data_IF_449968410716
#
_entry.id   IF_449968410716
#
_cell.length_a   1.000
_cell.length_b   1.000
_cell.length_c   1.000
_cell.angle_alpha   90.00
_cell.angle_beta   90.00
_cell.angle_gamma   90.00
#
_symmetry.space_group_name_H-M   'P 1'
#
loop_
_entity.id
_entity.type
_entity.pdbx_description
1 polymer ?
#
# COMPACT_ATOMS: atom_id res chain seq x y z
N UNK A 1 24.42 -14.47 70.89
CA UNK A 1 22.83 -14.33 70.13
C UNK A 1 23.23 -13.04 69.36
N UNK A 2 24.42 -12.62 68.70
CA UNK A 2 24.36 -11.69 67.54
C UNK A 2 24.74 -12.28 66.45
N UNK A 3 25.13 -13.29 66.47
CA UNK A 3 25.70 -14.00 65.15
C UNK A 3 24.51 -14.63 64.62
N UNK A 4 23.56 -15.24 64.99
CA UNK A 4 22.31 -15.68 64.44
C UNK A 4 21.52 -14.71 64.36
N UNK A 5 21.62 -13.57 63.93
CA UNK A 5 20.41 -12.59 64.16
C UNK A 5 20.57 -12.21 62.41
N UNK A 6 22.32 -11.92 62.24
CA UNK A 6 22.95 -11.95 60.88
C UNK A 6 22.72 -12.90 59.95
N UNK A 7 22.78 -14.02 60.14
CA UNK A 7 22.59 -15.18 59.24
C UNK A 7 20.93 -14.95 58.98
N UNK A 8 20.08 -14.92 59.41
CA UNK A 8 18.46 -15.11 59.34
C UNK A 8 18.51 -13.67 58.40
N UNK A 9 18.75 -12.78 58.20
CA UNK A 9 18.20 -11.09 57.64
C UNK A 9 19.45 -11.72 56.72
N UNK A 10 20.50 -12.00 56.48
CA UNK A 10 21.13 -12.12 55.23
C UNK A 10 20.15 -13.16 54.08
N UNK A 11 19.63 -14.27 54.64
CA UNK A 11 18.59 -15.11 54.17
C UNK A 11 17.14 -15.18 53.91
N UNK A 12 16.89 -14.15 54.43
CA UNK A 12 15.89 -13.14 54.16
C UNK A 12 15.84 -12.32 53.10
N UNK A 13 16.94 -11.80 52.93
CA UNK A 13 17.32 -10.64 51.53
C UNK A 13 17.51 -11.61 50.52
N UNK A 14 18.24 -12.55 50.36
CA UNK A 14 18.41 -13.47 49.56
C UNK A 14 17.26 -14.02 48.75
N UNK A 15 16.11 -14.34 49.75
CA UNK A 15 14.94 -14.93 49.32
C UNK A 15 14.01 -13.93 48.51
N UNK A 16 14.17 -12.43 49.29
CA UNK A 16 13.48 -11.67 48.52
C UNK A 16 14.05 -10.64 46.73
N UNK A 17 15.54 -11.59 46.40
CA UNK A 17 15.71 -10.98 45.55
C UNK A 17 15.51 -12.61 44.19
N UNK A 18 15.00 -13.18 44.57
CA UNK A 18 14.37 -14.45 43.51
C UNK A 18 12.56 -13.85 43.24
N UNK A 19 12.46 -13.03 43.39
CA UNK A 19 10.69 -12.96 42.94
C UNK A 19 10.64 -11.67 42.12
N UNK A 20 11.58 -11.32 41.48
CA UNK A 20 11.25 -10.24 40.32
C UNK A 20 11.32 -10.99 39.11
N UNK A 21 10.37 -11.92 38.58
CA UNK A 21 10.13 -11.99 37.67
C UNK A 21 9.15 -10.89 37.08
N UNK A 22 9.95 -10.10 36.03
CA UNK A 22 9.43 -9.27 35.30
C UNK A 22 8.57 -9.99 34.44
N UNK A 23 7.06 -9.86 34.78
CA UNK A 23 6.45 -9.98 33.45
C UNK A 23 6.51 -9.20 32.54
N UNK A 24 7.24 -10.07 31.04
CA UNK A 24 7.42 -9.98 30.22
C UNK A 24 6.17 -9.02 29.81
N UNK A 25 5.87 -8.13 29.67
CA UNK A 25 4.68 -7.52 28.65
C UNK A 25 4.71 -8.05 27.40
N UNK A 26 3.93 -8.74 27.01
CA UNK A 26 3.83 -9.90 26.15
C UNK A 26 3.51 -8.84 25.02
N UNK A 27 4.13 -8.48 23.88
CA UNK A 27 4.22 -7.70 22.90
C UNK A 27 3.19 -8.60 21.80
N UNK A 28 2.10 -7.75 21.53
CA UNK A 28 0.89 -8.71 19.96
C UNK A 28 2.09 -9.40 19.47
N UNK A 29 1.79 -10.50 19.05
CA UNK A 29 2.41 -11.21 18.03
C UNK A 29 3.73 -11.91 17.67
N UNK A 30 4.46 -11.43 19.23
CA UNK A 30 5.73 -11.90 19.28
C UNK A 30 5.84 -12.94 20.61
N UNK A 31 6.89 -13.96 20.23
CA UNK A 31 6.93 -14.92 21.03
C UNK A 31 8.74 -15.61 21.04
N UNK A 32 8.53 -16.70 22.07
CA UNK A 32 10.20 -16.41 22.14
C UNK A 32 10.58 -16.77 20.75
N UNK A 33 9.68 -18.22 20.37
CA UNK A 33 10.15 -18.43 18.84
C UNK A 33 9.60 -18.03 17.57
N UNK A 34 8.42 -17.15 17.67
CA UNK A 34 7.89 -16.75 16.31
C UNK A 34 7.62 -14.98 16.38
N UNK A 35 7.95 -14.90 15.22
CA UNK A 35 7.04 -13.19 15.00
C UNK A 35 6.02 -13.19 13.95
N UNK A 36 4.77 -13.01 14.03
CA UNK A 36 3.61 -12.79 13.38
C UNK A 36 3.34 -11.36 12.37
N UNK A 37 3.63 -11.68 11.36
CA UNK A 37 3.60 -10.38 10.30
C UNK A 37 1.71 -10.78 9.87
N UNK A 38 1.20 -9.60 9.26
CA UNK A 38 -0.03 -9.76 9.00
C UNK A 38 0.28 -9.27 7.52
N UNK A 39 -0.71 -9.48 6.47
CA UNK A 39 -0.93 -9.07 4.98
C UNK A 39 -2.45 -9.38 4.49
N UNK A 40 -2.27 -8.10 3.55
CA UNK A 40 -3.86 -8.33 2.76
C UNK A 40 -3.65 -8.01 1.25
N UNK A 41 -3.97 -9.09 0.64
CA UNK A 41 -3.37 -8.53 -0.42
C UNK A 41 -4.52 -9.55 -1.85
N UNK A 42 -4.42 -8.76 -3.33
CA UNK A 42 -5.25 -8.91 -4.01
C UNK A 42 -4.99 -10.14 -5.20
N UNK A 43 -4.91 -11.56 -3.67
CA UNK A 43 -5.24 -12.70 -4.98
C UNK A 43 -6.20 -12.98 -5.80
N UNK A 44 -7.17 -12.33 -5.87
CA UNK A 44 -8.29 -12.71 -6.66
C UNK A 44 -9.02 -11.14 -7.03
N UNK A 45 -9.82 -11.55 -8.31
CA UNK A 45 -10.62 -9.66 -8.36
C UNK A 45 -9.67 -8.78 -9.56
N UNK A 46 -10.07 -7.71 -9.70
CA UNK A 46 -9.73 -6.69 -10.55
C UNK A 46 -7.98 -6.79 -10.30
N UNK A 47 -7.31 -6.75 -9.41
CA UNK A 47 -6.03 -6.44 -8.98
C UNK A 47 -4.96 -8.18 -9.10
N UNK A 48 -5.55 -8.93 -9.22
CA UNK A 48 -4.81 -10.00 -8.95
C UNK A 48 -3.72 -10.40 -9.31
N UNK A 49 -3.44 -9.47 -10.65
CA UNK A 49 -2.08 -9.18 -11.27
C UNK A 49 -0.78 -9.31 -9.97
N UNK A 50 -1.47 -8.32 -8.93
CA UNK A 50 -0.45 -7.87 -7.82
C UNK A 50 -0.03 -8.90 -6.80
N UNK A 51 -0.87 -10.00 -6.83
CA UNK A 51 -0.64 -10.95 -5.94
C UNK A 51 0.27 -11.73 -6.10
N UNK A 52 1.30 -11.43 -6.91
CA UNK A 52 2.57 -12.11 -6.99
C UNK A 52 3.23 -11.36 -5.99
N UNK A 53 2.95 -10.05 -5.71
CA UNK A 53 3.31 -9.30 -4.60
C UNK A 53 4.13 -10.27 -3.27
N UNK A 54 2.79 -10.56 -2.47
CA UNK A 54 2.77 -11.27 -1.95
C UNK A 54 3.21 -12.94 -1.59
N UNK A 55 3.78 -13.31 -2.62
CA UNK A 55 3.59 -14.56 -2.69
C UNK A 55 5.30 -13.89 -2.98
N UNK A 56 6.15 -13.17 -3.43
CA UNK A 56 7.28 -13.20 -3.43
C UNK A 56 7.61 -12.45 -1.76
N UNK A 57 6.79 -12.31 -1.29
CA UNK A 57 7.03 -11.22 0.61
C UNK A 57 7.10 -12.95 1.11
N UNK A 58 5.90 -13.66 0.77
CA UNK A 58 6.07 -15.05 1.53
C UNK A 58 7.23 -15.91 1.54
N UNK A 59 7.56 -15.62 0.13
CA UNK A 59 8.98 -16.24 -0.40
C UNK A 59 10.18 -16.56 0.30
N UNK A 60 10.59 -14.83 0.64
CA UNK A 60 11.24 -13.81 1.27
C UNK A 60 11.45 -14.27 2.67
N UNK A 61 10.43 -14.65 3.51
CA UNK A 61 10.02 -14.90 4.87
C UNK A 61 10.54 -16.28 4.83
N UNK A 62 10.50 -17.39 4.40
CA UNK A 62 10.54 -18.40 4.23
C UNK A 62 11.97 -18.68 4.15
N UNK A 63 12.87 -18.17 3.12
CA UNK A 63 14.20 -17.34 3.13
C UNK A 63 14.93 -17.48 4.50
N UNK A 64 14.74 -16.70 4.92
CA UNK A 64 15.02 -15.80 6.52
C UNK A 64 14.52 -16.78 7.15
N UNK A 65 13.65 -17.62 7.59
CA UNK A 65 13.40 -18.82 8.16
C UNK A 65 14.26 -19.71 8.10
N UNK A 66 14.57 -20.07 6.84
CA UNK A 66 15.46 -21.22 6.75
C UNK A 66 17.31 -20.67 7.27
N UNK A 67 17.69 -19.67 6.70
CA UNK A 67 18.70 -18.83 7.41
C UNK A 67 18.49 -18.60 9.34
N UNK A 68 17.23 -18.94 10.16
CA UNK A 68 17.34 -19.41 11.30
C UNK A 68 16.63 -18.28 11.81
N UNK A 69 15.81 -17.54 11.26
CA UNK A 69 14.82 -16.70 11.21
C UNK A 69 15.70 -15.42 11.96
N UNK A 70 14.72 -14.59 12.30
CA UNK A 70 14.91 -13.02 13.13
C UNK A 70 15.69 -12.99 14.66
N UNK A 71 16.79 -12.90 15.16
CA UNK A 71 17.20 -13.40 16.50
C UNK A 71 16.39 -14.59 16.90
N UNK A 72 16.66 -15.81 16.09
CA UNK A 72 16.17 -17.46 16.40
C UNK A 72 14.42 -17.40 16.38
N UNK A 73 14.01 -16.78 15.95
CA UNK A 73 12.62 -16.53 15.51
C UNK A 73 12.17 -16.68 14.41
N UNK A 74 11.17 -17.96 14.27
CA UNK A 74 10.55 -18.01 12.75
C UNK A 74 9.35 -16.88 12.35
N UNK A 75 9.25 -16.35 11.03
CA UNK A 75 8.73 -14.90 10.84
C UNK A 75 7.62 -16.10 10.33
N UNK A 76 6.37 -15.74 11.11
CA UNK A 76 4.85 -16.22 10.44
C UNK A 76 4.19 -15.06 9.91
N UNK A 77 4.63 -15.53 8.49
CA UNK A 77 3.73 -14.33 7.43
C UNK A 77 2.42 -15.12 7.40
N UNK A 78 1.57 -13.64 7.61
CA UNK A 78 -0.22 -14.46 7.23
C UNK A 78 -0.87 -13.56 6.35
N UNK A 79 -1.32 -13.83 5.14
CA UNK A 79 -1.30 -12.91 3.86
C UNK A 79 -2.90 -13.58 3.55
N UNK A 80 -3.54 -12.35 3.56
CA UNK A 80 -5.30 -13.17 2.83
C UNK A 80 -5.25 -12.29 1.99
N UNK A 81 -6.39 -13.07 0.87
CA UNK A 81 -7.03 -12.53 -0.30
C UNK A 81 -7.96 -11.39 0.15
N UNK A 82 -7.91 -10.32 -0.14
CA UNK A 82 -8.86 -8.88 -0.07
C UNK A 82 -9.96 -9.10 -0.92
N UNK A 83 -10.05 -9.72 -2.43
CA UNK A 83 -10.45 -9.84 -3.66
C UNK A 83 -10.50 -8.54 -4.28
N UNK A 84 -9.47 -7.62 -4.03
CA UNK A 84 -9.45 -6.54 -4.89
C UNK A 84 -10.50 -5.70 -3.97
N UNK A 85 -11.39 -5.82 -2.83
CA UNK A 85 -12.30 -5.03 -2.22
C UNK A 85 -11.59 -4.24 -0.86
N UNK A 86 -12.02 -2.66 -0.74
CA UNK A 86 -11.35 -2.48 0.29
C UNK A 86 -11.95 -2.89 1.24
N UNK A 87 -13.71 -2.71 1.17
CA UNK A 87 -13.99 -3.53 3.02
C UNK A 87 -14.07 -5.30 3.42
N UNK A 88 -13.89 -6.11 2.15
CA UNK A 88 -13.02 -7.01 2.72
C UNK A 88 -11.27 -7.09 3.23
N UNK A 89 -10.55 -6.17 2.65
CA UNK A 89 -9.58 -5.69 3.36
C UNK A 89 -9.38 -5.27 4.71
N UNK A 90 -10.36 -4.16 5.29
CA UNK A 90 -10.93 -3.86 6.49
C UNK A 90 -11.54 -4.90 7.24
N UNK A 91 -12.00 -6.02 6.85
CA UNK A 91 -12.38 -6.95 7.46
C UNK A 91 -11.50 -8.04 7.90
N UNK A 92 -10.73 -8.85 6.97
CA UNK A 92 -9.28 -9.46 7.22
C UNK A 92 -8.54 -9.08 8.00
N UNK A 93 -8.05 -7.02 7.69
CA UNK A 93 -7.30 -6.72 8.81
C UNK A 93 -7.86 -6.64 10.43
N UNK A 94 -9.30 -6.64 10.59
CA UNK A 94 -9.48 -6.73 11.77
C UNK A 94 -9.64 -8.05 12.48
N UNK A 95 -9.34 -9.50 11.18
CA UNK A 95 -9.11 -10.69 11.62
C UNK A 95 -7.85 -10.58 12.09
N UNK A 96 -6.72 -10.22 11.17
CA UNK A 96 -5.10 -10.50 11.55
C UNK A 96 -4.74 -9.98 12.99
N UNK A 97 -5.33 -8.71 13.63
CA UNK A 97 -5.00 -8.26 14.99
C UNK A 97 -5.81 -8.96 15.62
N UNK A 98 -7.31 -9.05 15.76
CA UNK A 98 -7.93 -9.50 16.86
C UNK A 98 -7.84 -11.00 17.14
N UNK A 99 -7.62 -11.94 16.01
CA UNK A 99 -7.64 -13.14 16.04
C UNK A 99 -6.30 -13.63 15.63
N UNK A 100 -5.21 -13.37 14.91
CA UNK A 100 -4.41 -14.23 14.46
C UNK A 100 -2.83 -13.16 15.20
N UNK A 101 -3.42 -12.19 15.57
CA UNK A 101 -2.64 -11.47 17.31
C UNK A 101 -0.95 -11.05 16.42
N UNK A 102 -0.96 -10.73 15.40
CA UNK A 102 -0.19 -10.08 14.22
C UNK A 102 0.65 -8.90 15.21
N UNK A 103 1.64 -8.78 15.29
CA UNK A 103 2.65 -7.42 15.51
C UNK A 103 2.36 -6.52 14.62
N UNK A 104 2.04 -6.19 13.08
CA UNK A 104 2.27 -5.37 12.70
C UNK A 104 1.54 -5.73 11.08
N UNK A 105 0.81 -4.95 10.12
CA UNK A 105 0.49 -5.27 8.79
C UNK A 105 2.31 -4.70 8.18
N UNK A 106 2.16 -5.63 6.71
CA UNK A 106 3.41 -5.63 5.74
C UNK A 106 3.24 -5.30 4.79
N UNK A 107 3.24 -4.70 3.70
CA UNK A 107 3.68 -4.55 2.17
C UNK A 107 2.09 -5.11 1.46
N UNK A 108 1.25 -4.31 2.28
CA UNK A 108 -0.23 -4.54 1.75
C UNK A 108 -0.36 -3.80 0.43
N UNK A 109 -1.01 -4.14 -0.63
CA UNK A 109 -1.28 -3.55 -1.93
C UNK A 109 -1.81 -2.75 -1.74
N UNK A 110 -2.30 -1.31 -3.08
CA UNK A 110 -3.33 -0.90 -3.49
C UNK A 110 -3.67 0.61 -2.54
N UNK A 111 -3.88 1.52 -2.89
CA UNK A 111 -4.38 2.94 -2.49
C UNK A 111 -5.82 2.62 -1.60
N UNK A 112 -6.55 1.91 -1.79
CA UNK A 112 -8.37 1.98 -2.10
C UNK A 112 -8.81 1.01 -0.36
N UNK A 113 -7.63 -0.33 -0.70
CA UNK A 113 -7.27 -0.50 0.45
C UNK A 113 -6.44 -0.72 1.96
N UNK A 114 -5.62 0.11 1.48
CA UNK A 114 -4.50 0.79 2.47
C UNK A 114 -5.39 1.78 3.05
N UNK A 115 -5.94 3.13 2.45
CA UNK A 115 -7.12 3.74 2.76
C UNK A 115 -8.10 3.08 4.21
N UNK A 116 -8.98 1.73 3.81
CA UNK A 116 -10.20 1.12 4.11
C UNK A 116 -9.39 1.19 5.86
N UNK A 117 -8.11 0.54 5.99
CA UNK A 117 -7.49 -0.22 7.11
C UNK A 117 -6.77 0.88 7.62
N UNK A 118 -6.00 1.78 7.34
CA UNK A 118 -5.39 3.16 7.97
C UNK A 118 -5.95 3.51 9.17
N UNK A 119 -6.95 3.74 9.31
CA UNK A 119 -7.61 4.53 10.54
C UNK A 119 -7.29 3.32 11.54
N UNK A 120 -8.34 2.57 11.12
CA UNK A 120 -8.73 1.39 12.43
C UNK A 120 -7.09 1.01 12.91
N UNK A 121 -5.93 0.80 12.16
CA UNK A 121 -4.63 0.23 12.70
C UNK A 121 -4.24 1.56 13.44
N UNK A 122 -4.26 2.88 12.80
CA UNK A 122 -3.64 4.02 13.25
C UNK A 122 -4.41 3.97 15.31
N UNK A 123 -5.57 3.87 15.22
CA UNK A 123 -6.30 3.65 15.97
C UNK A 123 -5.88 3.02 17.52
N UNK A 124 -5.55 1.60 16.76
CA UNK A 124 -4.68 0.04 17.62
C UNK A 124 -3.55 0.50 17.97
N UNK A 125 -3.12 1.64 17.26
CA UNK A 125 -1.20 1.44 17.28
C UNK A 125 -0.20 0.35 17.11
N UNK A 126 -1.38 -0.39 15.63
CA UNK A 126 -0.44 -1.74 14.99
C UNK A 126 0.60 -0.74 13.74
N UNK A 127 1.43 -0.85 13.50
CA UNK A 127 2.37 -0.77 12.16
C UNK A 127 1.85 -1.06 11.24
N UNK A 128 1.40 -0.38 10.36
CA UNK A 128 1.28 -0.40 8.86
C UNK A 128 2.45 0.08 7.92
N UNK A 129 3.49 -1.17 7.70
CA UNK A 129 5.05 -0.62 7.48
C UNK A 129 4.42 -1.52 5.66
N UNK A 130 5.56 -0.40 4.96
CA UNK A 130 6.15 -0.56 3.65
C UNK A 130 4.77 -0.78 2.62
N UNK A 131 4.09 -0.33 3.07
CA UNK A 131 2.56 -0.02 2.05
C UNK A 131 2.85 0.30 0.80
N UNK A 132 2.03 -0.68 0.06
CA UNK A 132 2.92 -0.70 -1.24
C UNK A 132 1.51 -0.22 -2.41
N UNK A 133 1.86 1.32 -2.10
CA UNK A 133 1.14 2.24 -2.65
C UNK A 133 1.55 3.61 -2.63
N UNK A 134 2.07 4.18 -3.66
CA UNK A 134 2.64 5.81 -3.35
C UNK A 134 1.94 7.08 -3.41
N UNK A 135 0.72 6.85 -2.44
CA UNK A 135 -0.37 7.69 -2.70
C UNK A 135 0.47 8.47 -1.13
N UNK A 136 0.48 10.21 -1.78
CA UNK A 136 1.11 10.84 -0.32
C UNK A 136 0.34 10.54 1.00
N UNK A 137 -0.60 11.13 0.97
CA UNK A 137 -1.53 10.62 2.03
C UNK A 137 -1.39 9.46 2.88
N UNK A 138 -1.13 7.98 2.30
CA UNK A 138 0.15 6.71 3.35
C UNK A 138 1.16 6.92 3.89
N UNK A 139 1.60 8.29 3.47
CA UNK A 139 3.38 8.54 3.98
C UNK A 139 2.82 10.03 5.22
N UNK A 140 1.76 10.25 5.49
CA UNK A 140 1.61 11.51 6.07
C UNK A 140 1.52 11.23 7.11
N UNK A 141 2.94 11.13 8.25
CA UNK A 141 3.08 10.72 9.66
C UNK A 141 2.59 11.37 10.50
N UNK A 142 1.96 13.13 10.03
CA UNK A 142 1.48 14.00 11.33
C UNK A 142 0.10 13.36 11.37
N UNK A 143 -0.52 13.16 10.55
CA UNK A 143 -2.28 12.44 10.79
C UNK A 143 -2.28 10.89 11.30
N UNK A 144 -1.16 9.57 10.66
CA UNK A 144 -1.10 8.89 10.23
C UNK A 144 0.22 8.05 11.10
N UNK A 145 0.15 8.24 12.33
CA UNK A 145 2.09 8.00 12.47
C UNK A 145 2.17 6.53 12.70
N UNK A 146 1.61 5.75 12.77
CA UNK A 146 1.42 4.27 12.10
C UNK A 146 1.64 3.75 11.10
N UNK A 147 1.71 4.80 9.96
CA UNK A 147 1.53 4.29 8.82
C UNK A 147 2.46 4.59 8.03
N UNK A 148 3.24 3.54 6.89
CA UNK A 148 4.10 4.21 6.33
C UNK A 148 4.65 3.44 5.18
N UNK A 149 4.02 4.68 3.78
CA UNK A 149 4.70 4.19 2.65
C UNK A 149 6.08 3.62 2.10
N UNK A 150 6.25 3.00 1.11
CA UNK A 150 7.23 3.33 0.46
C UNK A 150 7.87 2.99 -0.58
N UNK A 151 6.94 3.51 -1.59
CA UNK A 151 6.49 3.33 -3.16
C UNK A 151 7.02 5.45 -3.63
N UNK A 152 7.87 5.43 -4.19
CA UNK A 152 7.82 6.94 -4.80
C UNK A 152 6.57 7.55 -5.38
N UNK A 153 6.05 8.84 -5.31
CA UNK A 153 4.88 9.16 -4.96
C UNK A 153 4.23 9.34 -6.41
N UNK A 154 3.30 8.74 -6.46
CA UNK A 154 2.10 8.94 -7.42
C UNK A 154 2.07 10.05 -8.26
N UNK A 155 1.47 11.43 -7.40
CA UNK A 155 1.75 12.64 -7.87
C UNK A 155 2.97 13.10 -7.92
N UNK A 156 4.15 12.86 -7.71
CA UNK A 156 5.64 13.18 -8.46
C UNK A 156 5.64 12.56 -9.91
N UNK A 157 4.77 11.19 -9.89
CA UNK A 157 4.80 10.23 -11.28
C UNK A 157 4.26 11.39 -12.02
N UNK A 158 3.14 12.04 -11.68
CA UNK A 158 1.73 12.61 -13.18
C UNK A 158 2.97 13.82 -13.46
N UNK A 159 3.89 14.67 -12.55
CA UNK A 159 4.70 15.83 -12.18
C UNK A 159 5.81 15.55 -13.98
N UNK A 160 6.46 14.64 -13.71
CA UNK A 160 7.58 13.59 -14.35
C UNK A 160 6.60 13.57 -15.85
N UNK A 161 6.02 12.94 -15.78
CA UNK A 161 4.80 13.00 -16.82
C UNK A 161 4.49 14.67 -17.65
N UNK A 162 4.30 15.40 -17.12
CA UNK A 162 4.55 16.85 -17.49
C UNK A 162 5.11 16.94 -17.56
N UNK A 163 6.77 17.41 -16.99
CA UNK A 163 7.63 17.73 -17.52
C UNK A 163 7.74 17.22 -18.74
N UNK A 164 7.87 15.76 -19.22
CA UNK A 164 8.51 15.25 -20.18
C UNK A 164 7.29 15.84 -21.61
N UNK A 165 6.35 15.63 -21.10
CA UNK A 165 5.34 16.69 -22.27
C UNK A 165 5.67 17.61 -22.62
N UNK A 166 5.83 18.86 -21.67
CA UNK A 166 6.80 20.21 -21.98
C UNK A 166 8.11 20.44 -22.62
N UNK A 167 8.55 19.39 -22.68
CA UNK A 167 10.13 19.41 -23.10
C UNK A 167 9.93 18.82 -24.43
N UNK A 168 8.98 17.97 -24.65
CA UNK A 168 9.48 16.99 -26.25
C UNK A 168 8.11 17.22 -27.11
N UNK A 169 6.87 17.84 -26.45
CA UNK A 169 5.64 17.72 -27.14
C UNK A 169 5.40 19.19 -27.01
N UNK A 170 5.68 20.34 -26.54
CA UNK A 170 5.60 22.06 -26.36
C UNK A 170 4.18 22.42 -27.24
N UNK A 171 2.88 22.52 -26.96
CA UNK A 171 2.13 23.32 -27.59
C UNK A 171 1.10 22.10 -27.91
N UNK A 172 0.93 20.45 -28.11
CA UNK A 172 0.08 19.55 -28.01
C UNK A 172 -1.02 19.82 -27.32
N UNK A 173 -2.21 19.40 -27.81
CA UNK A 173 -3.51 18.88 -27.17
C UNK A 173 -3.11 17.81 -26.58
N UNK A 174 -3.30 17.75 -25.15
CA UNK A 174 -3.75 16.53 -24.65
C UNK A 174 -5.37 16.30 -24.00
N UNK A 175 -5.36 14.95 -24.10
CA UNK A 175 -6.45 14.35 -22.70
C UNK A 175 -5.75 13.09 -21.94
N UNK A 176 -6.79 13.24 -21.25
CA UNK A 176 -6.58 11.91 -20.31
C UNK A 176 -7.92 11.30 -19.71
N UNK A 177 -7.43 10.08 -19.37
CA UNK A 177 -8.61 8.94 -19.01
C UNK A 177 -7.78 8.43 -17.84
N UNK A 178 -8.45 8.85 -16.80
CA UNK A 178 -8.08 8.41 -14.87
C UNK A 178 -9.27 7.37 -14.50
N UNK A 179 -8.83 6.75 -13.72
CA UNK A 179 -9.29 5.78 -12.41
C UNK A 179 -10.35 6.28 -11.73
N UNK A 180 -11.09 6.47 -11.40
CA UNK A 180 -11.93 7.15 -10.59
C UNK A 180 -11.91 6.74 -9.02
N UNK A 181 -10.28 6.56 -8.66
CA UNK A 181 -10.00 6.64 -7.32
C UNK A 181 -8.90 7.73 -6.53
N UNK A 182 -8.32 7.50 -5.36
CA UNK A 182 -6.87 7.77 -5.00
C UNK A 182 -6.07 8.13 -5.42
N UNK A 183 -5.77 6.73 -6.11
CA UNK A 183 -4.41 6.73 -7.29
C UNK A 183 -4.71 7.52 -8.43
N UNK A 184 -5.66 7.47 -8.94
CA UNK A 184 -5.94 7.89 -10.99
C UNK A 184 -6.08 9.24 -10.48
N UNK A 185 -6.51 9.91 -9.24
CA UNK A 185 -6.81 11.62 -8.99
C UNK A 185 -5.61 11.84 -8.73
N UNK A 186 -4.44 11.25 -7.99
CA UNK A 186 -3.41 12.16 -7.37
C UNK A 186 -2.61 11.61 -8.38
N UNK A 187 -2.80 11.04 -9.24
CA UNK A 187 -1.65 11.02 -10.62
C UNK A 187 -2.19 12.16 -11.45
N UNK A 188 -3.33 12.51 -11.81
CA UNK A 188 -3.99 13.33 -12.51
C UNK A 188 -3.88 14.83 -12.21
N UNK A 189 -4.00 14.97 -10.85
CA UNK A 189 -3.83 15.93 -10.26
C UNK A 189 -1.80 16.52 -10.07
N UNK A 190 -0.97 15.50 -10.59
CA UNK A 190 0.27 15.61 -10.35
C UNK A 190 0.85 16.20 -11.75
N UNK A 191 -0.02 15.47 -12.79
CA UNK A 191 -0.07 15.94 -14.12
C UNK A 191 -0.67 17.52 -14.16
N UNK A 192 -1.72 18.00 -13.82
CA UNK A 192 -2.15 19.25 -13.39
C UNK A 192 -0.91 20.15 -12.71
N UNK A 193 -0.51 19.81 -11.87
CA UNK A 193 0.38 20.63 -11.35
C UNK A 193 1.73 21.14 -11.97
N UNK A 194 2.37 19.43 -12.39
CA UNK A 194 3.41 19.90 -13.87
C UNK A 194 3.49 21.02 -14.77
N UNK A 195 2.15 20.90 -15.23
CA UNK A 195 1.88 21.39 -16.39
C UNK A 195 1.69 23.27 -15.64
N UNK A 196 0.98 23.09 -14.99
CA UNK A 196 0.61 24.32 -14.31
C UNK A 196 -0.16 25.68 -15.14
N UNK A 197 0.42 26.99 -15.83
CA UNK A 197 -0.72 27.81 -16.59
C UNK A 197 -0.92 26.67 -17.89
N UNK A 198 -0.07 25.90 -18.44
CA UNK A 198 -0.25 25.16 -19.51
C UNK A 198 -1.09 23.93 -19.53
N UNK A 199 -2.37 24.15 -18.16
CA UNK A 199 -3.11 22.51 -17.86
C UNK A 199 -4.20 22.60 -18.67
N UNK A 200 -4.63 23.98 -19.35
CA UNK A 200 -5.55 24.33 -20.03
C UNK A 200 -5.26 23.66 -21.40
N UNK A 201 -4.13 23.19 -21.86
CA UNK A 201 -3.83 22.54 -22.48
C UNK A 201 -4.29 20.92 -22.81
N UNK A 202 -5.05 20.97 -21.83
CA UNK A 202 -5.93 19.30 -21.15
C UNK A 202 -7.18 19.63 -21.73
N UNK A 203 -7.32 19.33 -23.27
CA UNK A 203 -8.69 19.35 -23.55
C UNK A 203 -10.35 18.99 -23.27
N UNK A 204 -9.96 17.50 -22.75
CA UNK A 204 -10.84 16.76 -22.42
C UNK A 204 -10.14 15.51 -21.50
N UNK A 205 -10.87 15.85 -19.93
CA UNK A 205 -10.56 14.30 -18.93
C UNK A 205 -11.67 13.67 -18.78
N UNK A 206 -11.60 12.47 -18.29
CA UNK A 206 -12.57 11.66 -17.93
C UNK A 206 -12.04 10.77 -16.92
N UNK A 207 -12.89 10.52 -15.66
CA UNK A 207 -12.39 9.71 -15.00
C UNK A 207 -13.71 8.56 -15.65
N UNK A 208 -12.90 7.00 -14.87
CA UNK A 208 -13.58 6.01 -15.32
C UNK A 208 -13.61 4.94 -13.85
N UNK A 209 -14.75 4.40 -14.13
CA UNK A 209 -14.72 3.75 -12.38
C UNK A 209 -13.72 1.93 -13.23
N UNK A 210 -12.88 1.24 -12.21
CA UNK A 210 -12.18 -0.40 -12.52
C UNK A 210 -13.00 -1.02 -13.05
N UNK A 211 -14.49 -0.98 -12.51
CA UNK A 211 -15.46 -2.14 -13.47
C UNK A 211 -15.96 -1.88 -14.41
N UNK A 212 -15.93 0.08 -15.32
CA UNK A 212 -16.23 0.22 -16.40
C UNK A 212 -15.87 -0.73 -17.35
N UNK A 213 -17.32 -1.24 -18.38
CA UNK A 213 -17.13 -1.85 -19.23
C UNK A 213 -17.55 -0.96 -20.82
N UNK A 214 -17.17 0.60 -20.93
CA UNK A 214 -17.57 1.14 -21.70
C UNK A 214 -16.68 2.42 -21.94
N UNK A 215 -15.26 1.50 -21.72
CA UNK A 215 -13.89 2.53 -22.08
C UNK A 215 -13.63 2.56 -23.70
N UNK A 216 -14.24 1.58 -24.32
CA UNK A 216 -14.31 2.00 -25.67
C UNK A 216 -14.96 3.25 -26.69
N UNK A 217 -16.18 3.60 -25.70
CA UNK A 217 -17.12 5.38 -25.68
C UNK A 217 -15.73 6.27 -25.19
N UNK A 218 -15.33 5.86 -24.02
CA UNK A 218 -14.37 7.18 -23.48
C UNK A 218 -13.31 7.62 -24.61
N UNK A 219 -12.39 6.67 -24.66
CA UNK A 219 -11.57 6.73 -26.29
C UNK A 219 -12.31 7.13 -27.41
N UNK A 220 -13.58 6.86 -27.61
CA UNK A 220 -13.69 7.73 -28.62
C UNK A 220 -13.82 9.00 -28.38
N UNK A 221 -14.49 9.41 -27.35
CA UNK A 221 -14.87 10.96 -27.09
C UNK A 221 -13.04 11.42 -27.29
N UNK A 222 -11.90 11.45 -26.18
CA UNK A 222 -10.92 11.74 -26.81
C UNK A 222 -10.57 11.64 -27.65
N UNK A 223 -10.56 10.86 -28.73
CA UNK A 223 -10.41 10.91 -30.23
C UNK A 223 -10.57 12.32 -30.84
N UNK A 224 -11.63 12.34 -30.80
CA UNK A 224 -13.07 13.24 -31.37
C UNK A 224 -12.26 14.79 -30.90
N UNK A 225 -11.44 15.18 -29.75
CA UNK A 225 -10.93 16.07 -29.31
C UNK A 225 -9.86 16.61 -29.79
N UNK A 226 -9.52 15.56 -31.24
CA UNK A 226 -8.17 16.57 -31.61
C UNK A 226 -7.13 16.28 -30.52
N UNK A 227 -6.86 15.88 -29.68
CA UNK A 227 -5.73 15.40 -29.14
C UNK A 227 -4.73 14.59 -29.82
N UNK A 228 -3.37 14.86 -29.12
CA UNK A 228 -2.14 14.36 -30.12
C UNK A 228 -1.13 13.63 -28.71
N UNK A 229 -2.07 14.19 -27.79
CA UNK A 229 -0.96 13.35 -26.48
C UNK A 229 -2.44 12.63 -25.72
N UNK A 230 -1.97 11.53 -25.12
CA UNK A 230 -2.76 11.02 -24.19
C UNK A 230 -2.32 10.11 -23.35
N UNK A 231 -2.64 10.77 -22.05
CA UNK A 231 -2.36 10.25 -20.90
C UNK A 231 -3.17 9.66 -20.26
N UNK A 232 -2.64 8.14 -19.66
CA UNK A 232 -3.88 7.30 -19.30
C UNK A 232 -3.23 6.89 -17.93
N UNK A 233 -4.18 6.80 -16.71
CA UNK A 233 -3.86 6.49 -15.50
C UNK A 233 -5.07 5.86 -14.85
N UNK A 234 -4.42 4.47 -14.99
CA UNK A 234 -5.00 3.14 -14.50
C UNK A 234 -4.37 1.56 -14.41
N UNK A 235 -5.52 0.65 -14.19
CA UNK A 235 -4.57 -0.49 -14.61
C UNK A 235 -4.43 -1.44 -15.26
N UNK A 236 -3.15 -2.15 -15.37
CA UNK A 236 -2.60 -2.93 -16.57
C UNK A 236 -4.09 -3.15 -17.24
N UNK A 237 -4.97 -3.94 -17.13
CA UNK A 237 -5.69 -4.53 -17.91
C UNK A 237 -6.69 -3.68 -18.36
N UNK A 238 -6.97 -2.53 -18.27
CA UNK A 238 -7.78 -1.38 -18.47
C UNK A 238 -6.65 -0.80 -19.36
N UNK A 239 -5.57 -0.35 -19.40
CA UNK A 239 -4.27 -0.04 -19.95
C UNK A 239 -4.32 -0.65 -21.69
N UNK A 240 -4.36 -2.47 -21.41
CA UNK A 240 -4.98 -2.82 -22.64
C UNK A 240 -5.90 -2.63 -23.73
N UNK A 241 -7.20 -2.46 -22.47
CA UNK A 241 -8.16 -2.46 -23.08
C UNK A 241 -8.49 -0.68 -24.23
N UNK A 242 -7.92 0.18 -23.45
CA UNK A 242 -7.99 1.75 -24.03
C UNK A 242 -6.96 1.70 -25.29
N UNK A 243 -5.65 0.91 -25.52
CA UNK A 243 -4.40 0.84 -26.46
C UNK A 243 -5.34 0.69 -27.55
N UNK A 244 -5.75 -1.30 -27.17
CA UNK A 244 -7.17 -1.62 -28.45
C UNK A 244 -7.31 -0.88 -29.28
N UNK A 245 -8.79 -0.83 -28.11
CA UNK A 245 -9.51 0.64 -29.06
C UNK A 245 -9.30 1.80 -29.40
N UNK A 246 -7.53 2.39 -28.75
CA UNK A 246 -7.65 3.85 -29.79
C UNK A 246 -6.25 2.99 -31.14
N UNK A 247 -5.83 1.77 -30.89
CA UNK A 247 -5.53 1.30 -32.64
C UNK A 247 -7.01 0.93 -33.35
N UNK A 248 -7.86 0.39 -32.96
CA UNK A 248 -9.10 -0.23 -34.11
C UNK A 248 -9.82 0.84 -34.67
N UNK A 249 -9.90 2.12 -33.47
CA UNK A 249 -10.26 3.51 -34.12
C UNK A 249 -9.21 4.00 -35.14
N UNK A 250 -7.61 3.68 -35.73
CA UNK A 250 -6.55 4.25 -36.04
C UNK A 250 -6.11 5.50 -35.29
N UNK A 251 -6.36 5.54 -33.91
CA UNK A 251 -5.32 6.54 -33.21
C UNK A 251 -4.62 6.73 -32.84
N UNK A 252 -3.42 7.23 -33.10
CA UNK A 252 -2.20 6.98 -32.67
C UNK A 252 -1.76 8.03 -31.79
N UNK A 253 -2.02 8.65 -30.72
CA UNK A 253 -1.31 9.90 -30.08
C UNK A 253 -0.15 9.23 -29.43
N UNK A 254 0.49 10.30 -28.72
CA UNK A 254 1.88 9.93 -28.14
C UNK A 254 1.53 9.63 -26.87
#
# INVERSE_FOLDING_TARGET
MQTWARTLIAVVLALTSLGAITERVREPGVTDTEIRVGNVMPYSGSLQIFGAIGKAEAAYFEMINERGGINGRKVRFISYDDKSDPSTALELTRGLIEKDDVLLMFGSFGTPGNFAVRAYLNDRQVPQLFVASGDDHLSDPSMFPWTMGWQPSIREEGRIYANYIQAFYPGKKIVALWQNDHFGRELFKGLEDGLGDIARMIRVDIAYDVADEHLDTHVSILKRSGAEIFVFAGMPANAAKVVRVAADLNWHPV
#
